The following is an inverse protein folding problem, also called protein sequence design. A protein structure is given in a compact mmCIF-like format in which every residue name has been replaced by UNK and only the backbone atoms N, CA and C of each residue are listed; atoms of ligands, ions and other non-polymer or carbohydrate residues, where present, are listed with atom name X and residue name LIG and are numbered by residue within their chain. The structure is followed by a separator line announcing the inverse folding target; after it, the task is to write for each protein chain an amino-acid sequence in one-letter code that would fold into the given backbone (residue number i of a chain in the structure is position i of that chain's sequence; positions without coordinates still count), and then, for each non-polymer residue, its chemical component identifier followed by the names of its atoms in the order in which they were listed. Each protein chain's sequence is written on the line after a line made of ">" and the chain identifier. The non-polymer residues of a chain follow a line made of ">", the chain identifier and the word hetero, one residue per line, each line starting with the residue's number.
data_IF_482881274310
#
_entry.id   IF_482881274310
#
_cell.length_a   1.000
_cell.length_b   1.000
_cell.length_c   1.000
_cell.angle_alpha   90.00
_cell.angle_beta   90.00
_cell.angle_gamma   90.00
#
_symmetry.space_group_name_H-M   'P 1'
#
loop_
_entity.id
_entity.type
_entity.pdbx_description
1 polymer ?
#
# COMPACT_ATOMS: atom_id res chain seq x y z
N UNK A 1 46.34 -30.61 -21.81
CA UNK A 1 46.38 -31.41 -20.73
C UNK A 1 44.88 -31.25 -20.39
N UNK A 2 44.12 -32.00 -20.57
CA UNK A 2 42.64 -32.45 -20.93
C UNK A 2 42.51 -33.29 -19.66
N UNK A 3 41.98 -32.44 -18.07
CA UNK A 3 41.09 -32.79 -17.37
C UNK A 3 39.61 -33.32 -17.29
N UNK A 4 39.13 -34.38 -16.70
CA UNK A 4 38.03 -34.65 -16.86
C UNK A 4 37.09 -33.49 -16.56
N UNK A 5 35.96 -33.00 -17.20
CA UNK A 5 34.95 -32.15 -16.76
C UNK A 5 34.00 -33.23 -15.73
N UNK A 6 33.69 -32.63 -14.59
CA UNK A 6 32.69 -33.31 -13.59
C UNK A 6 31.36 -33.25 -14.29
N UNK A 7 30.26 -34.02 -14.53
CA UNK A 7 29.33 -34.08 -14.88
C UNK A 7 28.51 -33.58 -13.70
N UNK A 8 27.35 -32.17 -13.42
CA UNK A 8 27.42 -31.91 -12.65
C UNK A 8 25.40 -32.66 -12.88
N UNK A 9 25.04 -34.19 -12.27
CA UNK A 9 23.87 -34.31 -12.37
C UNK A 9 22.93 -33.11 -11.76
N UNK A 10 21.66 -33.41 -12.06
CA UNK A 10 20.31 -32.31 -11.84
C UNK A 10 20.24 -32.12 -10.23
N UNK A 11 20.37 -31.19 -9.95
CA UNK A 11 20.39 -30.89 -8.43
C UNK A 11 19.08 -31.46 -8.01
N UNK A 12 18.81 -32.49 -7.08
CA UNK A 12 17.34 -32.45 -6.47
C UNK A 12 16.88 -31.32 -5.56
N UNK A 13 16.52 -30.03 -6.78
CA UNK A 13 15.80 -29.51 -5.76
C UNK A 13 14.28 -30.12 -5.52
N UNK A 14 13.85 -30.21 -4.05
CA UNK A 14 12.49 -30.50 -4.05
C UNK A 14 11.65 -29.00 -4.62
N UNK A 15 11.03 -29.25 -5.68
CA UNK A 15 10.31 -28.03 -6.46
C UNK A 15 9.18 -28.42 -5.37
N UNK A 16 9.23 -27.29 -4.69
CA UNK A 16 7.65 -26.76 -3.92
C UNK A 16 6.64 -26.58 -5.43
N UNK A 17 5.80 -27.93 -5.35
CA UNK A 17 4.27 -27.61 -5.75
C UNK A 17 4.02 -26.54 -4.90
N UNK A 18 3.79 -25.83 -5.76
CA UNK A 18 2.63 -24.67 -5.36
C UNK A 18 1.23 -25.36 -4.71
N UNK A 19 0.29 -25.13 -4.13
CA UNK A 19 -1.08 -25.34 -3.87
C UNK A 19 -1.68 -25.53 -4.98
N UNK A 20 -1.54 -25.05 -6.20
CA UNK A 20 -1.95 -24.81 -7.50
C UNK A 20 -2.05 -25.91 -8.03
N UNK A 21 -1.28 -26.94 -8.40
CA UNK A 21 -0.64 -28.12 -8.69
C UNK A 21 -1.34 -29.60 -8.01
N UNK A 22 -1.63 -29.28 -6.60
CA UNK A 22 -2.34 -29.95 -5.53
C UNK A 22 -4.11 -29.66 -5.32
N UNK A 23 -4.59 -28.53 -6.35
CA UNK A 23 -5.52 -28.16 -6.63
C UNK A 23 -6.11 -28.79 -8.06
N UNK A 24 -5.12 -27.88 -8.91
CA UNK A 24 -5.64 -28.71 -10.25
C UNK A 24 -5.80 -30.36 -10.34
N UNK A 25 -4.50 -31.05 -9.45
CA UNK A 25 -4.76 -33.03 -9.51
C UNK A 25 -6.08 -32.95 -8.46
N UNK A 26 -6.41 -32.44 -8.01
CA UNK A 26 -7.78 -32.53 -7.30
C UNK A 26 -9.15 -32.25 -8.35
N UNK A 27 -8.82 -31.10 -9.17
CA UNK A 27 -9.95 -31.08 -10.68
C UNK A 27 -10.04 -31.70 -11.37
N UNK A 28 -8.49 -32.16 -11.85
CA UNK A 28 -8.70 -33.05 -13.05
C UNK A 28 -9.69 -34.74 -12.77
N UNK A 29 -9.65 -34.65 -11.53
CA UNK A 29 -10.57 -36.40 -11.47
C UNK A 29 -12.03 -35.44 -11.79
N UNK A 30 -12.43 -35.74 -13.07
CA UNK A 30 -13.30 -35.61 -13.33
C UNK A 30 -14.87 -35.48 -12.23
N UNK A 31 -15.16 -34.22 -12.20
CA UNK A 31 -16.11 -34.21 -11.06
C UNK A 31 -17.41 -33.92 -12.27
N UNK A 32 -17.14 -34.33 -13.18
CA UNK A 32 -18.48 -33.93 -14.11
C UNK A 32 -19.43 -35.27 -13.66
N UNK A 33 -19.46 -36.42 -12.90
CA UNK A 33 -20.15 -37.82 -12.91
C UNK A 33 -20.55 -37.95 -11.33
N UNK A 34 -20.54 -36.76 -10.61
CA UNK A 34 -21.27 -37.08 -9.04
C UNK A 34 -22.58 -36.34 -9.56
N UNK A 35 -23.55 -37.10 -9.84
CA UNK A 35 -25.18 -37.10 -9.34
C UNK A 35 -25.00 -37.62 -8.62
N UNK A 36 -25.81 -36.90 -7.51
CA UNK A 36 -26.09 -37.02 -5.97
C UNK A 36 -26.77 -38.53 -5.84
N UNK A 37 -25.93 -39.20 -4.77
CA UNK A 37 -26.46 -40.56 -4.55
C UNK A 37 -28.14 -39.92 -3.94
N UNK A 38 -29.05 -41.22 -4.56
CA UNK A 38 -30.45 -40.79 -4.27
C UNK A 38 -30.82 -40.58 -2.68
N UNK A 39 -30.06 -41.08 -1.97
CA UNK A 39 -30.36 -41.41 -0.31
C UNK A 39 -29.86 -40.39 0.50
N UNK A 40 -29.36 -39.20 -0.07
CA UNK A 40 -28.96 -37.93 0.53
C UNK A 40 -30.09 -37.68 1.07
N UNK A 41 -30.23 -37.10 2.69
CA UNK A 41 -31.25 -36.43 2.98
C UNK A 41 -30.64 -34.83 3.08
N UNK A 42 -31.37 -33.59 3.06
CA UNK A 42 -31.04 -32.38 2.68
C UNK A 42 -30.22 -31.92 3.71
N UNK A 43 -29.89 -32.11 4.87
CA UNK A 43 -29.34 -32.17 6.14
C UNK A 43 -27.73 -32.51 5.84
N UNK A 44 -27.62 -33.82 5.17
CA UNK A 44 -25.76 -34.16 5.12
C UNK A 44 -25.63 -33.17 3.97
N UNK A 45 -26.32 -33.06 2.89
CA UNK A 45 -26.10 -31.81 1.89
C UNK A 45 -25.68 -30.43 2.17
N UNK A 46 -26.17 -29.73 3.54
CA UNK A 46 -25.76 -28.78 4.27
C UNK A 46 -24.67 -28.92 5.01
N UNK A 47 -24.23 -30.06 5.35
CA UNK A 47 -23.22 -30.12 6.20
C UNK A 47 -21.87 -30.33 5.66
N UNK A 48 -21.79 -30.45 4.35
CA UNK A 48 -20.49 -30.97 3.47
C UNK A 48 -20.26 -29.34 2.98
N UNK A 49 -18.83 -29.42 3.49
CA UNK A 49 -17.36 -28.37 3.70
C UNK A 49 -17.38 -27.71 2.18
N UNK A 50 -17.53 -28.64 0.93
CA UNK A 50 -17.84 -28.53 -0.23
C UNK A 50 -18.69 -26.82 -0.82
N UNK A 51 -20.16 -27.64 -0.02
CA UNK A 51 -21.21 -26.79 -0.19
C UNK A 51 -21.17 -25.94 0.11
N UNK A 52 -20.82 -25.34 1.27
CA UNK A 52 -20.58 -24.35 2.14
C UNK A 52 -19.61 -23.26 1.15
N UNK A 53 -18.82 -23.59 0.71
CA UNK A 53 -17.42 -22.90 0.26
C UNK A 53 -18.16 -22.55 -1.08
N UNK A 54 -18.85 -23.12 -1.95
CA UNK A 54 -19.32 -22.55 -3.11
C UNK A 54 -20.31 -21.42 -3.16
N UNK A 55 -21.49 -21.82 -2.02
CA UNK A 55 -22.23 -21.06 -1.72
C UNK A 55 -21.78 -19.70 -1.46
N UNK A 56 -20.59 -19.50 -0.25
CA UNK A 56 -19.63 -18.44 0.09
C UNK A 56 -18.98 -17.65 -1.34
N UNK A 57 -18.37 -18.31 -2.51
CA UNK A 57 -17.83 -17.92 -3.66
C UNK A 57 -19.16 -17.30 -3.99
N UNK A 58 -20.16 -18.08 -4.45
CA UNK A 58 -21.17 -17.23 -5.56
C UNK A 58 -21.90 -16.21 -4.43
N UNK A 59 -22.04 -15.73 -3.61
CA UNK A 59 -21.95 -14.59 -2.53
C UNK A 59 -21.04 -13.40 -3.02
N UNK A 60 -19.62 -13.80 -2.84
CA UNK A 60 -18.96 -13.37 -3.20
C UNK A 60 -19.14 -12.42 -4.51
N UNK A 61 -19.04 -13.30 -5.35
CA UNK A 61 -18.78 -12.92 -6.37
C UNK A 61 -20.44 -11.67 -7.04
N UNK A 62 -22.04 -11.98 -6.37
CA UNK A 62 -22.81 -11.60 -6.66
C UNK A 62 -22.60 -10.46 -6.20
N UNK A 63 -22.06 -10.15 -5.00
CA UNK A 63 -21.35 -8.50 -4.37
C UNK A 63 -20.50 -8.01 -4.89
N UNK A 64 -19.47 -8.66 -6.29
CA UNK A 64 -18.84 -7.77 -6.43
C UNK A 64 -19.61 -7.38 -8.19
N UNK A 65 -20.72 -7.97 -8.24
CA UNK A 65 -21.45 -7.41 -9.24
C UNK A 65 -22.40 -6.11 -8.88
N UNK A 66 -23.09 -6.07 -7.74
CA UNK A 66 -23.55 -5.45 -6.92
C UNK A 66 -22.97 -3.75 -6.70
N UNK A 67 -21.66 -4.07 -6.50
CA UNK A 67 -20.50 -3.21 -6.54
C UNK A 67 -20.52 -2.44 -7.59
N UNK A 68 -20.33 -3.13 -8.91
CA UNK A 68 -19.90 -2.61 -10.30
C UNK A 68 -21.18 -1.77 -10.57
N UNK A 69 -22.65 -2.65 -10.36
CA UNK A 69 -23.60 -1.77 -11.03
C UNK A 69 -23.56 -0.46 -10.07
N UNK A 70 -23.57 -0.09 -8.69
CA UNK A 70 -23.62 0.90 -7.75
C UNK A 70 -22.86 2.02 -7.99
N UNK A 71 -20.85 1.34 -8.65
CA UNK A 71 -20.40 2.58 -8.88
C UNK A 71 -20.43 3.10 -10.53
N UNK A 72 -21.30 1.96 -11.34
CA UNK A 72 -22.05 2.64 -13.13
C UNK A 72 -23.04 3.86 -12.47
N UNK A 73 -23.89 3.29 -11.81
CA UNK A 73 -24.90 4.23 -11.56
C UNK A 73 -24.58 5.23 -11.00
N UNK A 74 -23.73 5.33 -9.69
CA UNK A 74 -22.94 6.47 -9.19
C UNK A 74 -22.49 7.48 -9.83
N UNK A 75 -21.41 7.11 -10.98
CA UNK A 75 -21.04 7.56 -12.13
C UNK A 75 -21.75 8.32 -13.15
N UNK A 76 -22.75 7.72 -13.87
CA UNK A 76 -23.96 7.75 -14.62
C UNK A 76 -24.46 9.08 -14.20
N UNK A 77 -25.17 9.12 -12.92
CA UNK A 77 -25.54 10.39 -12.23
C UNK A 77 -24.80 11.64 -12.47
N UNK A 78 -23.20 11.63 -12.02
CA UNK A 78 -22.44 12.40 -11.62
C UNK A 78 -22.45 13.23 -13.17
N UNK A 79 -22.48 12.15 -14.35
CA UNK A 79 -22.00 12.38 -15.78
C UNK A 79 -23.46 13.65 -15.91
N UNK A 80 -24.49 12.92 -16.39
CA UNK A 80 -25.85 13.52 -16.48
C UNK A 80 -25.90 14.81 -15.78
N UNK A 81 -25.48 15.06 -14.33
CA UNK A 81 -25.63 16.61 -13.42
C UNK A 81 -24.81 17.67 -13.99
N UNK A 82 -23.53 17.08 -14.51
CA UNK A 82 -22.43 17.99 -15.28
C UNK A 82 -23.50 18.10 -16.56
N UNK A 83 -23.62 17.25 -17.55
CA UNK A 83 -24.07 17.89 -18.75
C UNK A 83 -25.24 18.92 -18.39
N UNK A 84 -25.58 18.34 -17.69
CA UNK A 84 -27.28 19.17 -17.39
C UNK A 84 -26.56 20.81 -16.66
N UNK A 85 -25.70 20.51 -16.05
CA UNK A 85 -24.92 22.27 -15.72
C UNK A 85 -24.38 22.52 -16.45
N UNK A 86 -23.85 22.30 -17.67
CA UNK A 86 -22.70 23.18 -18.94
C UNK A 86 -24.08 22.89 -19.83
N UNK A 87 -25.20 22.47 -20.13
CA UNK A 87 -25.62 23.13 -21.04
C UNK A 87 -26.46 24.65 -20.70
N UNK A 88 -26.61 24.53 -19.04
CA UNK A 88 -27.49 25.61 -18.55
C UNK A 88 -26.47 27.00 -18.94
N UNK A 89 -24.93 26.46 -18.57
CA UNK A 89 -24.22 27.44 -18.15
C UNK A 89 -23.98 28.07 -19.62
N UNK A 90 -23.74 27.35 -20.36
CA UNK A 90 -23.73 27.28 -22.18
C UNK A 90 -24.79 28.07 -22.78
N UNK A 91 -25.26 28.66 -21.85
CA UNK A 91 -26.84 29.39 -22.64
C UNK A 91 -27.91 28.62 -23.25
N UNK A 92 -27.18 27.49 -23.93
CA UNK A 92 -27.80 26.48 -24.48
C UNK A 92 -29.95 26.07 -24.37
N UNK A 93 -29.39 26.26 -22.63
CA UNK A 93 -30.65 25.95 -22.17
C UNK A 93 -30.94 26.77 -20.96
N UNK A 94 -32.17 26.68 -21.31
CA UNK A 94 -32.73 27.67 -20.17
C UNK A 94 -33.28 26.53 -18.46
N UNK A 95 -32.86 26.77 -17.54
CA UNK A 95 -33.17 25.98 -15.96
C UNK A 95 -34.75 25.26 -16.25
N UNK A 96 -35.61 26.31 -16.80
CA UNK A 96 -36.74 25.79 -16.94
C UNK A 96 -37.36 24.62 -18.38
N UNK A 97 -36.76 24.61 -18.83
CA UNK A 97 -36.39 24.05 -20.36
C UNK A 97 -36.80 22.31 -19.90
N UNK A 98 -37.69 21.86 -20.96
CA UNK A 98 -37.92 20.35 -20.66
C UNK A 98 -36.56 19.90 -20.36
N UNK A 99 -35.70 19.98 -21.46
CA UNK A 99 -34.51 18.99 -21.60
C UNK A 99 -33.51 18.85 -20.31
N UNK A 100 -33.59 20.11 -19.35
CA UNK A 100 -33.16 20.25 -18.34
C UNK A 100 -34.06 19.38 -17.39
N UNK A 101 -35.60 19.80 -16.87
CA UNK A 101 -36.23 18.28 -16.78
C UNK A 101 -35.87 16.98 -16.94
N UNK A 102 -36.14 16.87 -18.74
CA UNK A 102 -35.19 15.27 -18.05
C UNK A 102 -33.97 14.60 -17.80
N UNK A 103 -33.27 15.40 -17.83
CA UNK A 103 -31.93 15.07 -17.50
C UNK A 103 -31.72 14.93 -15.65
N UNK A 104 -32.93 15.76 -15.20
CA UNK A 104 -32.97 15.69 -13.83
C UNK A 104 -33.95 14.71 -12.96
N UNK A 105 -34.83 14.46 -14.50
CA UNK A 105 -35.83 13.22 -14.45
C UNK A 105 -35.12 11.53 -14.25
N UNK A 106 -34.18 11.69 -15.14
CA UNK A 106 -33.17 10.41 -15.66
C UNK A 106 -31.93 10.75 -14.34
N UNK A 107 -31.33 11.53 -14.02
CA UNK A 107 -30.83 11.36 -12.89
C UNK A 107 -31.41 11.07 -11.78
N UNK A 108 -32.75 11.21 -11.02
CA UNK A 108 -33.22 11.18 -9.99
C UNK A 108 -33.84 8.97 -9.95
N UNK A 109 -34.19 8.71 -11.33
CA UNK A 109 -34.46 7.15 -11.57
C UNK A 109 -33.16 6.27 -11.18
N UNK A 110 -31.68 7.06 -11.72
CA UNK A 110 -30.50 7.03 -11.45
C UNK A 110 -30.06 6.46 -9.96
N UNK A 111 -30.56 7.79 -9.20
CA UNK A 111 -30.65 7.24 -8.10
C UNK A 111 -31.05 6.84 -6.76
N UNK A 112 -32.52 6.69 -7.65
CA UNK A 112 -33.37 5.44 -6.98
C UNK A 112 -32.88 3.92 -7.24
N UNK A 113 -32.26 3.59 -8.45
CA UNK A 113 -31.37 2.29 -8.46
C UNK A 113 -30.53 2.33 -7.91
N UNK A 114 -29.60 3.16 -7.72
CA UNK A 114 -28.56 3.25 -6.89
C UNK A 114 -28.40 2.71 -5.62
N UNK A 115 -29.62 3.69 -4.89
CA UNK A 115 -30.32 3.44 -3.45
C UNK A 115 -30.66 1.46 -3.06
N UNK A 116 -31.38 0.95 -4.13
CA UNK A 116 -31.87 -0.28 -4.02
C UNK A 116 -30.26 -1.33 -4.27
N UNK A 117 -29.33 -0.75 -5.07
CA UNK A 117 -27.62 -1.46 -5.18
C UNK A 117 -27.14 -1.67 -4.02
N UNK A 118 -27.07 0.10 -2.84
CA UNK A 118 -26.51 -0.29 -1.50
C UNK A 118 -27.12 -0.59 -0.80
N UNK A 119 -28.46 -0.79 -1.07
CA UNK A 119 -29.40 -1.93 0.38
C UNK A 119 -29.15 -2.95 -0.04
N UNK A 120 -28.98 -3.69 -1.37
CA UNK A 120 -28.66 -5.03 -1.65
C UNK A 120 -26.86 -5.29 -0.88
N UNK A 121 -26.15 -4.10 -1.55
CA UNK A 121 -24.43 -4.31 -1.12
C UNK A 121 -24.79 -4.84 0.75
N UNK A 122 -24.96 -3.93 1.38
CA UNK A 122 -25.43 -4.24 2.71
C UNK A 122 -26.09 -5.68 3.46
N UNK A 123 -27.46 -6.04 2.30
CA UNK A 123 -27.91 -7.17 2.56
C UNK A 123 -27.14 -8.23 1.91
N UNK A 124 -26.26 -8.60 1.01
CA UNK A 124 -25.33 -9.25 0.50
C UNK A 124 -23.97 -9.73 1.73
N UNK A 125 -23.81 -8.22 2.49
CA UNK A 125 -22.63 -8.44 3.48
C UNK A 125 -23.63 -9.03 4.46
N UNK A 126 -25.09 -8.67 5.11
CA UNK A 126 -25.18 -9.72 6.08
C UNK A 126 -25.17 -11.08 6.08
N UNK A 127 -25.98 -11.65 4.80
CA UNK A 127 -25.85 -13.12 4.30
C UNK A 127 -24.20 -13.59 4.62
N UNK A 128 -23.39 -12.75 4.01
CA UNK A 128 -22.20 -13.44 4.38
C UNK A 128 -21.36 -13.59 6.09
N UNK A 129 -22.08 -12.81 6.88
CA UNK A 129 -21.96 -12.75 8.23
C UNK A 129 -22.79 -13.61 8.79
N UNK A 130 -23.77 -14.01 8.64
CA UNK A 130 -24.62 -15.04 8.75
C UNK A 130 -23.99 -15.87 8.80
N UNK A 131 -23.78 -16.40 6.89
CA UNK A 131 -23.08 -17.79 6.73
C UNK A 131 -22.06 -17.68 7.44
N UNK A 132 -21.25 -16.98 8.04
CA UNK A 132 -19.45 -17.62 9.42
C UNK A 132 -20.15 -17.64 10.38
N UNK A 133 -20.99 -17.31 10.69
CA UNK A 133 -21.60 -17.31 12.37
C UNK A 133 -22.44 -18.18 12.55
N UNK A 134 -23.31 -18.45 11.37
CA UNK A 134 -24.23 -19.73 11.96
C UNK A 134 -25.62 -19.52 12.02
N UNK A 135 -25.64 -17.96 12.44
CA UNK A 135 -27.40 -17.67 12.75
C UNK A 135 -28.10 -17.77 11.12
N UNK A 136 -29.61 -18.17 11.66
CA UNK A 136 -30.77 -18.21 11.04
C UNK A 136 -31.36 -16.89 10.74
N UNK A 137 -31.51 -16.22 11.61
CA UNK A 137 -31.74 -15.24 11.89
C UNK A 137 -31.08 -13.38 11.41
N UNK A 138 -31.83 -12.85 10.30
CA UNK A 138 -30.75 -11.50 10.24
C UNK A 138 -31.44 -10.67 10.93
N UNK A 139 -31.90 -10.43 11.92
CA UNK A 139 -32.24 -9.87 13.04
C UNK A 139 -31.14 -9.92 13.93
N UNK A 140 -30.67 -10.77 14.78
CA UNK A 140 -29.97 -10.98 15.30
C UNK A 140 -28.31 -10.78 14.58
N UNK A 141 -28.05 -10.69 13.51
CA UNK A 141 -26.93 -10.28 12.76
C UNK A 141 -26.90 -8.71 12.61
N UNK A 142 -28.02 -7.83 12.61
CA UNK A 142 -27.94 -6.34 12.84
C UNK A 142 -27.82 -5.90 13.86
N UNK A 143 -26.25 -5.35 13.77
CA UNK A 143 -25.85 -4.19 14.96
C UNK A 143 -26.59 -2.83 14.88
N UNK A 144 -26.43 -1.90 15.89
CA UNK A 144 -27.24 -0.34 15.39
C UNK A 144 -26.05 0.04 14.67
N UNK A 145 -24.30 -0.18 14.59
CA UNK A 145 -23.26 0.11 14.16
C UNK A 145 -23.78 0.22 12.50
N UNK A 146 -24.15 -1.06 12.08
CA UNK A 146 -24.29 -1.55 10.63
C UNK A 146 -25.52 -0.85 10.44
N UNK A 147 -26.35 -0.49 11.18
CA UNK A 147 -27.74 0.69 10.64
C UNK A 147 -27.17 1.72 10.38
N UNK A 148 -26.47 2.22 11.40
CA UNK A 148 -26.41 3.92 11.15
C UNK A 148 -25.72 4.08 9.95
N UNK A 149 -24.44 3.44 9.53
CA UNK A 149 -23.39 2.97 8.36
C UNK A 149 -24.56 2.85 7.33
N UNK A 150 -25.47 1.97 6.78
CA UNK A 150 -26.52 2.31 6.21
C UNK A 150 -27.53 3.72 5.75
N UNK A 151 -27.58 3.89 7.26
CA UNK A 151 -28.56 5.07 6.70
C UNK A 151 -27.47 6.28 6.05
N UNK A 152 -26.19 6.42 7.03
CA UNK A 152 -25.29 7.35 6.40
C UNK A 152 -24.91 7.53 5.33
N UNK A 153 -25.10 5.93 4.64
CA UNK A 153 -24.50 5.70 3.30
C UNK A 153 -25.89 6.25 1.84
N UNK A 154 -27.23 5.88 2.34
CA UNK A 154 -28.36 5.97 1.72
C UNK A 154 -28.68 7.53 2.05
N UNK A 155 -28.12 8.36 3.21
CA UNK A 155 -28.34 9.75 3.37
C UNK A 155 -27.19 10.31 2.07
N UNK A 156 -25.92 10.05 2.38
CA UNK A 156 -25.18 10.70 1.02
C UNK A 156 -25.56 10.45 -0.68
N UNK A 157 -26.14 9.24 -0.59
CA UNK A 157 -26.90 8.72 -2.01
C UNK A 157 -28.14 9.06 -2.61
N UNK A 158 -28.93 9.58 -1.42
CA UNK A 158 -30.11 10.45 -1.72
C UNK A 158 -29.71 12.01 -2.52
N UNK A 159 -28.98 12.19 -1.52
CA UNK A 159 -28.58 13.60 -2.44
C UNK A 159 -28.43 13.81 -3.49
N UNK A 160 -29.57 14.75 -4.52
CA UNK A 160 -29.35 14.89 -5.51
C UNK A 160 -30.02 16.16 -6.14
N UNK A 161 -29.99 16.90 -7.42
CA UNK A 161 -30.80 18.03 -7.86
C UNK A 161 -31.55 17.16 -8.20
N UNK A 162 -33.18 17.47 -7.70
CA UNK A 162 -34.50 17.53 -7.89
C UNK A 162 -35.42 17.60 -8.68
N UNK A 163 -36.09 16.97 -10.05
CA UNK A 163 -36.40 17.87 -11.20
C UNK A 163 -37.60 18.97 -10.83
N UNK A 164 -38.67 18.69 -9.92
CA UNK A 164 -39.70 19.35 -9.70
C UNK A 164 -39.67 20.68 -8.60
N UNK A 165 -38.01 20.80 -7.50
CA UNK A 165 -37.82 21.77 -6.72
C UNK A 165 -37.33 23.01 -6.80
N UNK A 166 -37.61 23.87 -7.46
CA UNK A 166 -36.40 24.93 -7.89
C UNK A 166 -37.04 26.05 -6.34
N UNK A 167 -36.50 25.32 -5.25
CA UNK A 167 -36.33 26.57 -3.93
C UNK A 167 -35.12 27.05 -4.34
N UNK A 168 -35.31 28.30 -3.89
CA UNK A 168 -34.02 29.48 -3.70
C UNK A 168 -33.41 29.37 -2.39
N UNK A 169 -32.30 29.81 -2.57
CA UNK A 169 -31.65 30.19 -1.42
C UNK A 169 -31.28 31.57 -1.10
N UNK A 170 -31.15 32.52 0.10
CA UNK A 170 -31.07 33.41 -0.22
C UNK A 170 -29.46 33.50 0.42
N UNK A 171 -28.49 33.55 -0.11
CA UNK A 171 -26.87 33.57 0.10
C UNK A 171 -26.19 35.06 -0.12
N UNK A 172 -25.60 35.39 1.06
CA UNK A 172 -24.99 35.90 1.01
C UNK A 172 -23.81 36.18 0.25
N UNK A 173 -23.03 36.97 0.00
CA UNK A 173 -22.04 37.84 -1.33
C UNK A 173 -21.58 38.91 -1.29
N UNK A 174 -20.62 38.69 -0.79
CA UNK A 174 -19.20 40.25 -0.46
C UNK A 174 -18.48 40.28 -2.02
N UNK A 175 -19.52 41.30 -2.42
CA UNK A 175 -18.94 42.23 -3.36
C UNK A 175 -18.37 43.35 -3.00
N UNK A 176 -16.76 43.19 -3.35
CA UNK A 176 -16.31 44.79 -3.26
C UNK A 176 -16.30 45.60 -4.42
N UNK A 177 -16.80 46.56 -4.14
CA UNK A 177 -16.96 48.17 -4.84
C UNK A 177 -15.25 48.42 -5.44
N UNK A 178 -14.81 49.24 -6.44
CA UNK A 178 -13.67 49.76 -6.41
C UNK A 178 -13.39 50.91 -5.85
N UNK A 179 -14.45 51.48 -4.91
CA UNK A 179 -14.09 52.57 -3.68
C UNK A 179 -14.57 51.86 -2.40
N UNK A 180 -13.37 51.53 -2.08
CA UNK A 180 -13.29 51.39 -0.35
C UNK A 180 -14.41 50.73 0.57
N UNK A 181 -15.64 49.82 -0.13
CA UNK A 181 -16.73 49.39 0.21
C UNK A 181 -16.66 47.93 0.14
N UNK A 182 -16.49 47.07 0.72
CA UNK A 182 -17.16 45.86 0.72
C UNK A 182 -18.97 45.91 1.20
N UNK A 183 -19.76 45.82 0.48
CA UNK A 183 -20.90 45.62 0.08
C UNK A 183 -21.56 44.24 0.53
N UNK A 184 -22.28 43.70 1.31
CA UNK A 184 -22.90 42.96 1.39
C UNK A 184 -24.24 42.38 0.46
N UNK A 185 -24.21 41.96 -0.38
CA UNK A 185 -25.20 41.63 -1.55
C UNK A 185 -25.68 40.12 -1.04
N UNK A 186 -27.28 40.58 -1.29
CA UNK A 186 -27.99 39.26 -0.94
C UNK A 186 -27.87 38.17 -2.45
N UNK A 187 -27.50 37.94 -2.93
CA UNK A 187 -28.19 37.06 -4.09
C UNK A 187 -28.84 36.38 -4.17
N UNK A 188 -29.72 35.26 -4.58
CA UNK A 188 -30.80 34.19 -4.38
C UNK A 188 -29.66 33.15 -5.37
N UNK A 189 -29.71 32.06 -4.95
CA UNK A 189 -28.67 30.57 -5.28
C UNK A 189 -30.09 29.80 -5.42
N UNK A 190 -30.02 28.92 -6.46
CA UNK A 190 -30.96 27.49 -6.66
C UNK A 190 -30.19 26.84 -5.46
N UNK A 191 -30.93 25.64 -4.75
CA UNK A 191 -30.44 25.17 -3.56
C UNK A 191 -29.64 23.66 -4.50
N UNK A 192 -30.26 23.53 -6.32
CA UNK A 192 -29.80 22.56 -7.11
C UNK A 192 -28.86 22.95 -7.02
N UNK A 193 -27.92 23.91 -7.46
CA UNK A 193 -26.36 24.34 -7.27
C UNK A 193 -25.46 23.44 -6.29
N UNK A 194 -26.14 23.64 -5.25
CA UNK A 194 -25.00 22.78 -3.68
C UNK A 194 -25.50 21.68 -3.27
N UNK A 195 -26.25 21.01 -4.03
CA UNK A 195 -26.92 19.81 -4.25
C UNK A 195 -26.13 19.09 -5.49
N UNK A 196 -26.03 19.29 -6.60
CA UNK A 196 -24.93 19.45 -7.56
C UNK A 196 -23.22 18.94 -6.98
N UNK A 197 -22.72 20.15 -6.36
CA UNK A 197 -21.56 19.61 -5.32
C UNK A 197 -21.75 18.57 -4.70
N UNK A 198 -22.32 18.72 -3.38
CA UNK A 198 -22.96 17.19 -2.60
C UNK A 198 -22.90 16.31 -3.56
N UNK A 199 -23.34 15.82 -4.41
CA UNK A 199 -23.57 14.92 -5.11
C UNK A 199 -22.01 13.95 -5.32
N UNK A 200 -21.13 15.02 -5.36
CA UNK A 200 -19.07 14.48 -5.85
C UNK A 200 -18.76 13.41 -4.58
N UNK A 201 -19.22 13.73 -3.36
CA UNK A 201 -19.45 13.00 -2.57
C UNK A 201 -19.65 11.60 -2.80
N UNK A 202 -20.63 11.35 -3.61
CA UNK A 202 -20.87 9.46 -4.31
C UNK A 202 -19.15 9.14 -4.65
N UNK A 203 -17.86 9.98 -5.06
CA UNK A 203 -16.99 9.37 -5.64
C UNK A 203 -16.53 8.21 -4.46
N UNK A 204 -16.80 8.09 -3.04
CA UNK A 204 -16.48 7.50 -2.58
C UNK A 204 -16.43 5.89 -2.94
N UNK A 205 -17.75 5.89 -3.66
CA UNK A 205 -18.78 4.37 -4.27
C UNK A 205 -16.98 3.95 -5.58
N UNK A 206 -16.02 4.49 -5.81
CA UNK A 206 -14.87 4.23 -6.49
C UNK A 206 -13.50 3.68 -5.66
N UNK A 207 -13.49 4.28 -4.67
CA UNK A 207 -12.45 3.80 -3.64
C UNK A 207 -13.44 2.33 -3.39
N UNK A 208 -14.79 2.02 -3.52
CA UNK A 208 -15.28 0.79 -2.84
C UNK A 208 -14.98 0.23 -4.00
N UNK A 209 -15.16 0.38 -5.33
CA UNK A 209 -15.51 -0.45 -6.31
C UNK A 209 -13.71 -0.62 -6.67
N UNK A 210 -12.62 -0.44 -6.45
CA UNK A 210 -10.86 -0.30 -6.14
C UNK A 210 -10.88 -1.17 -5.04
N UNK A 211 -11.76 -1.05 -4.13
CA UNK A 211 -10.90 -2.07 -3.03
C UNK A 211 -11.64 -3.28 -3.04
N UNK A 212 -12.99 -3.56 -3.60
CA UNK A 212 -13.58 -4.91 -3.85
C UNK A 212 -13.18 -5.60 -5.21
N UNK A 213 -12.41 -4.81 -6.21
CA UNK A 213 -11.54 -5.08 -7.46
C UNK A 213 -10.29 -5.95 -6.98
N UNK A 214 -9.66 -5.62 -5.91
CA UNK A 214 -8.48 -5.91 -5.73
C UNK A 214 -8.35 -7.43 -5.64
N UNK A 215 -7.49 -7.88 -6.24
CA UNK A 215 -7.33 -9.38 -6.11
C UNK A 215 -6.93 -10.06 -4.71
N UNK A 216 -6.32 -9.13 -3.32
CA UNK A 216 -5.97 -9.21 -2.34
C UNK A 216 -7.53 -9.14 -1.25
N UNK A 217 -8.74 -8.66 -1.73
CA UNK A 217 -10.02 -9.38 -1.09
C UNK A 217 -10.45 -10.51 -1.76
N UNK A 218 -10.22 -10.90 -3.25
CA UNK A 218 -10.80 -12.32 -3.28
C UNK A 218 -10.10 -13.49 -3.70
N UNK A 219 -8.82 -13.41 -3.56
CA UNK A 219 -7.85 -14.57 -3.40
C UNK A 219 -7.73 -15.38 -2.28
N UNK A 220 -8.23 -16.84 -1.92
CA UNK A 220 -8.50 -18.16 -0.77
C UNK A 220 -7.75 -17.79 0.05
N UNK A 221 -6.16 -17.87 -0.67
CA UNK A 221 -4.90 -17.92 0.13
C UNK A 221 -4.65 -16.89 0.64
N UNK A 222 -4.77 -15.35 -0.04
CA UNK A 222 -4.73 -14.35 1.15
C UNK A 222 -5.88 -14.42 2.42
N UNK A 223 -7.22 -14.82 2.01
CA UNK A 223 -8.35 -14.56 3.51
C UNK A 223 -7.61 -16.34 4.16
N UNK A 224 -6.96 -17.44 3.78
CA UNK A 224 -6.90 -18.15 4.99
C UNK A 224 -5.29 -17.80 5.68
N UNK A 225 -4.66 -16.94 4.84
CA UNK A 225 -3.39 -16.75 5.25
C UNK A 225 -3.70 -15.52 6.25
N UNK A 226 -4.84 -14.39 6.21
CA UNK A 226 -5.07 -13.55 7.26
C UNK A 226 -5.68 -14.18 8.00
N UNK A 227 -6.70 -15.19 8.19
CA UNK A 227 -7.33 -16.35 9.26
C UNK A 227 -5.89 -16.74 9.88
N UNK A 228 -5.01 -17.47 9.19
CA UNK A 228 -3.64 -18.23 10.12
C UNK A 228 -3.03 -17.38 11.22
N UNK A 229 -2.83 -15.66 10.34
CA UNK A 229 -2.22 -14.45 11.14
C UNK A 229 -3.12 -13.91 11.89
N UNK A 230 -4.12 -14.06 12.00
CA UNK A 230 -4.87 -13.11 12.49
C UNK A 230 -5.27 -12.05 12.45
N UNK A 231 -4.70 -11.88 11.19
CA UNK A 231 -5.09 -10.65 10.73
C UNK A 231 -6.57 -10.26 9.59
N UNK A 232 -7.97 -9.29 10.62
CA UNK A 232 -8.31 -8.76 9.48
C UNK A 232 -8.16 -8.02 7.91
N UNK A 233 -8.94 -8.58 6.93
CA UNK A 233 -8.75 -7.98 5.67
C UNK A 233 -9.64 -7.30 5.82
N UNK A 234 -9.51 -5.75 6.09
CA UNK A 234 -10.35 -4.61 6.12
C UNK A 234 -10.14 -3.71 4.79
N UNK A 235 -10.43 -2.77 4.61
CA UNK A 235 -10.80 -1.79 3.02
C UNK A 235 -9.36 -1.08 3.22
N UNK A 236 -9.06 -0.35 4.81
CA UNK A 236 -7.83 -0.20 5.05
C UNK A 236 -6.48 -0.59 4.83
N UNK A 237 -6.62 -1.96 5.27
CA UNK A 237 -5.62 -3.21 4.72
C UNK A 237 -5.12 -3.03 3.42
N UNK A 238 -6.06 -3.20 2.61
CA UNK A 238 -6.05 -3.07 0.97
C UNK A 238 -5.59 -1.60 0.34
N UNK A 239 -6.23 -0.46 1.10
CA UNK A 239 -5.78 0.51 0.75
C UNK A 239 -3.95 0.80 1.22
N UNK A 240 -3.78 0.41 2.35
CA UNK A 240 -2.34 0.30 3.01
C UNK A 240 -1.74 -0.49 1.85
N UNK A 241 -1.79 -1.68 1.29
CA UNK A 241 -1.36 -2.39 0.42
C UNK A 241 -0.94 -1.88 -1.27
N UNK A 242 -2.14 -1.21 -1.38
CA UNK A 242 -2.51 -0.17 -2.58
C UNK A 242 -0.94 0.78 -2.47
N UNK A 243 -1.22 1.49 -1.67
CA UNK A 243 -0.38 2.51 -0.84
C UNK A 243 1.25 1.90 -1.05
N UNK A 244 1.82 0.43 -1.05
CA UNK A 244 2.84 -0.15 -0.54
C UNK A 244 2.83 -0.68 -2.02
N UNK A 245 2.26 -1.20 -3.03
CA UNK A 245 3.14 -1.87 -4.47
C UNK A 245 3.03 -1.01 -5.18
N UNK A 246 2.03 0.11 -5.25
CA UNK A 246 2.29 1.05 -6.60
C UNK A 246 2.00 2.82 -6.38
N UNK A 247 2.60 2.92 -4.67
CA UNK A 247 2.56 4.26 -4.61
C UNK A 247 2.33 5.60 -5.72
N UNK A 248 3.10 5.59 -6.38
CA UNK A 248 3.14 6.29 -7.45
C UNK A 248 1.79 7.19 -8.44
N UNK A 249 1.25 5.68 -8.98
CA UNK A 249 0.00 5.57 -9.63
C UNK A 249 -1.02 5.92 -9.20
N UNK A 250 -1.20 5.32 -7.64
CA UNK A 250 -2.48 5.98 -7.08
C UNK A 250 -2.18 7.22 -6.50
N UNK A 251 -0.87 7.49 -6.41
CA UNK A 251 -1.03 9.27 -6.11
C UNK A 251 -1.14 10.19 -7.18
N UNK A 252 -0.74 9.88 -8.10
CA UNK A 252 -0.97 10.99 -9.46
C UNK A 252 -2.25 10.78 -9.47
N UNK A 253 -3.11 9.58 -9.46
CA UNK A 253 -4.51 9.26 -10.16
C UNK A 253 -5.36 10.11 -9.26
N UNK A 254 -5.10 10.30 -8.05
CA UNK A 254 -5.93 10.98 -6.85
C UNK A 254 -5.82 12.53 -6.90
N UNK A 255 -4.68 12.44 -7.80
CA UNK A 255 -3.93 14.21 -7.62
C UNK A 255 -4.42 14.58 -8.89
N UNK A 256 -4.47 14.28 -10.11
CA UNK A 256 -5.42 14.43 -11.42
C UNK A 256 -6.81 14.60 -11.07
N UNK A 257 -7.37 13.65 -10.33
CA UNK A 257 -9.20 13.49 -10.16
C UNK A 257 -9.13 14.58 -9.48
N UNK A 258 -9.11 14.42 -7.73
CA UNK A 258 -9.10 15.66 -7.13
C UNK A 258 -9.34 17.16 -7.53
N UNK A 259 -7.82 17.44 -8.44
CA UNK A 259 -7.78 18.53 -9.40
C UNK A 259 -8.52 18.84 -10.44
N UNK A 260 -9.24 18.10 -11.44
CA UNK A 260 -10.39 17.97 -11.90
C UNK A 260 -11.85 18.03 -11.43
N UNK A 261 -11.77 17.79 -10.17
CA UNK A 261 -13.24 17.78 -9.68
C UNK A 261 -13.59 19.53 -8.95
N UNK A 262 -12.22 19.71 -7.95
CA UNK A 262 -12.04 20.89 -7.40
C UNK A 262 -12.55 21.92 -8.39
N UNK A 263 -11.65 22.15 -9.25
CA UNK A 263 -12.03 23.41 -10.35
C UNK A 263 -12.99 23.55 -11.68
N UNK A 264 -13.63 22.31 -11.56
CA UNK A 264 -15.40 22.54 -11.64
C UNK A 264 -15.88 22.87 -10.91
N UNK A 265 -15.90 22.52 -8.79
CA UNK A 265 -16.90 22.93 -8.06
C UNK A 265 -16.18 24.37 -7.77
N UNK A 266 -15.78 24.87 -7.98
CA UNK A 266 -14.75 26.39 -7.59
C UNK A 266 -15.29 27.26 -8.82
N UNK A 267 -15.38 26.62 -10.22
CA UNK A 267 -16.24 27.21 -11.07
C UNK A 267 -17.57 27.49 -11.16
N UNK A 268 -18.25 26.17 -10.40
CA UNK A 268 -19.67 25.79 -10.50
C UNK A 268 -20.26 26.77 -9.28
N UNK A 269 -19.64 27.48 -8.29
CA UNK A 269 -20.14 28.29 -6.83
C UNK A 269 -19.59 29.42 -7.45
N UNK A 270 -18.71 29.71 -8.15
CA UNK A 270 -18.70 31.53 -8.91
C UNK A 270 -19.37 31.79 -9.98
N UNK A 271 -19.65 31.28 -10.73
CA UNK A 271 -20.74 31.53 -11.68
C UNK A 271 -22.23 31.35 -11.00
N UNK A 272 -22.60 30.91 -10.25
CA UNK A 272 -23.69 31.03 -9.86
C UNK A 272 -24.08 32.19 -8.86
N UNK A 273 -23.01 32.40 -8.31
CA UNK A 273 -22.84 33.22 -7.53
C UNK A 273 -22.82 35.10 -7.97
N UNK A 274 -21.80 34.87 -9.66
CA UNK A 274 -21.29 36.49 -9.82
C UNK A 274 -21.28 35.77 -11.42
N UNK A 275 -22.77 35.90 -12.35
CA UNK A 275 -22.14 35.24 -13.72
C UNK A 275 -21.19 36.01 -14.54
N UNK A 276 -20.38 37.28 -14.22
CA UNK A 276 -19.73 37.81 -14.68
C UNK A 276 -18.29 37.82 -14.44
N UNK A 277 -17.93 36.94 -13.38
CA UNK A 277 -16.94 36.68 -12.67
C UNK A 277 -15.40 35.66 -13.90
N UNK A 278 -14.26 36.22 -13.47
CA UNK A 278 -13.29 35.79 -14.50
C UNK A 278 -13.32 34.26 -14.43
N UNK A 279 -13.81 33.91 -12.89
CA UNK A 279 -13.45 32.31 -12.66
C UNK A 279 -14.89 31.48 -13.20
N UNK A 280 -15.77 32.00 -14.14
CA UNK A 280 -16.57 31.70 -15.20
C UNK A 280 -15.97 30.55 -16.14
N UNK A 281 -14.93 31.14 -16.23
CA UNK A 281 -14.16 30.10 -17.31
C UNK A 281 -13.30 28.74 -16.59
N UNK A 282 -13.29 27.68 -17.71
CA UNK A 282 -13.02 26.95 -17.12
C UNK A 282 -10.98 26.78 -16.61
N UNK A 283 -10.43 27.67 -17.58
CA UNK A 283 -9.11 27.76 -17.56
C UNK A 283 -8.56 28.24 -16.48
N UNK A 284 -9.45 29.47 -16.60
CA UNK A 284 -8.93 30.16 -14.45
C UNK A 284 -9.51 29.60 -13.13
N UNK A 285 -10.62 28.40 -13.39
CA UNK A 285 -10.69 28.12 -12.10
C UNK A 285 -9.93 27.20 -12.34
N UNK A 286 -8.95 26.11 -13.11
CA UNK A 286 -8.23 25.07 -13.13
C UNK A 286 -6.68 25.62 -13.09
N UNK A 287 -6.22 26.98 -13.22
CA UNK A 287 -5.53 27.87 -12.45
C UNK A 287 -5.89 28.66 -11.09
N UNK A 288 -6.63 28.74 -10.77
CA UNK A 288 -6.41 29.21 -9.20
C UNK A 288 -6.70 27.24 -8.21
N UNK A 289 -7.20 26.51 -8.91
CA UNK A 289 -7.01 25.26 -8.69
C UNK A 289 -5.85 25.06 -7.90
N UNK A 290 -4.65 24.97 -9.23
CA UNK A 290 -3.22 24.40 -9.42
C UNK A 290 -2.95 25.48 -8.10
N UNK A 291 -2.77 26.94 -8.32
CA UNK A 291 -2.41 27.77 -7.34
C UNK A 291 -2.37 27.59 -5.91
N UNK A 292 -3.72 27.34 -5.60
CA UNK A 292 -4.14 26.81 -4.52
C UNK A 292 -3.61 25.21 -3.55
N UNK A 293 -3.71 24.46 -4.82
CA UNK A 293 -2.96 23.18 -4.89
C UNK A 293 -1.76 22.76 -4.64
N UNK A 294 -0.96 23.67 -4.81
CA UNK A 294 0.56 24.02 -4.78
C UNK A 294 0.66 24.32 -3.36
N UNK A 295 -0.54 25.48 -2.69
CA UNK A 295 -0.21 26.42 -1.76
C UNK A 295 0.95 27.36 -2.18
N UNK A 296 0.60 28.13 -3.22
CA UNK A 296 1.30 29.22 -3.68
C UNK A 296 0.65 30.76 -3.37
N UNK A 297 -0.48 30.80 -4.31
CA UNK A 297 -1.67 31.72 -3.66
C UNK A 297 -0.92 32.89 -4.10
N UNK A 298 -0.53 33.39 -5.23
CA UNK A 298 -0.32 34.66 -6.30
C UNK A 298 -1.58 35.87 -5.52
N UNK A 299 -3.54 35.32 -5.24
CA UNK A 299 -4.21 36.32 -5.14
C UNK A 299 -4.12 37.16 -6.30
N UNK A 300 -3.98 36.96 -7.47
CA UNK A 300 -4.56 37.57 -8.41
C UNK A 300 -6.13 36.86 -8.82
N UNK A 301 -6.70 35.51 -8.27
CA UNK A 301 -7.89 35.34 -8.43
C UNK A 301 -8.37 34.85 -6.93
N UNK A 302 -9.43 35.31 -6.70
CA UNK A 302 -9.90 34.95 -5.31
C UNK A 302 -11.83 34.05 -5.29
N UNK A 303 -12.36 33.34 -5.01
CA UNK A 303 -13.47 32.85 -4.82
C UNK A 303 -14.09 34.04 -3.75
N UNK A 304 -14.71 34.30 -4.46
CA UNK A 304 -15.94 35.50 -3.86
C UNK A 304 -17.20 34.91 -2.89
N UNK A 305 -17.47 33.43 -3.64
CA UNK A 305 -19.01 32.82 -2.72
C UNK A 305 -18.03 32.11 -1.42
N UNK A 306 -18.80 31.89 -0.55
CA UNK A 306 -18.46 31.17 0.44
C UNK A 306 -18.38 29.29 0.23
N UNK A 307 -19.12 29.52 -0.94
CA UNK A 307 -18.85 27.52 -1.06
C UNK A 307 -17.41 27.63 -2.17
N UNK A 308 -17.07 28.54 -2.76
CA UNK A 308 -15.87 28.49 -3.47
C UNK A 308 -14.94 28.74 -2.33
N UNK A 309 -14.63 29.39 -1.41
CA UNK A 309 -14.07 29.51 -0.34
C UNK A 309 -13.92 28.75 0.48
N UNK A 310 -14.88 27.63 0.75
CA UNK A 310 -14.36 26.22 1.15
C UNK A 310 -14.06 25.37 0.49
N UNK A 311 -14.26 25.00 -0.81
CA UNK A 311 -14.09 24.42 -1.77
C UNK A 311 -11.99 24.97 -2.12
N UNK A 312 -12.25 26.06 -1.91
CA UNK A 312 -10.35 26.07 -1.96
C UNK A 312 -9.74 25.50 -0.67
N UNK A 313 -10.45 26.29 0.24
CA UNK A 313 -9.88 25.61 1.75
C UNK A 313 -9.50 24.18 1.72
N UNK A 314 -10.19 23.25 1.38
CA UNK A 314 -10.42 21.74 1.19
C UNK A 314 -9.56 21.86 0.05
N UNK A 315 -9.46 21.87 -0.95
CA UNK A 315 -8.18 21.94 -1.49
C UNK A 315 -6.59 22.07 -1.62
N UNK A 316 -6.55 23.20 -0.54
CA UNK A 316 -5.22 23.66 -0.15
C UNK A 316 -5.08 22.23 0.87
N UNK A 317 -5.64 22.00 1.68
CA UNK A 317 -5.82 20.61 2.56
C UNK A 317 -4.98 19.62 2.14
N UNK A 318 -6.37 19.20 0.98
CA UNK A 318 -5.97 18.10 0.36
C UNK A 318 -4.04 18.02 -0.28
N UNK A 319 -4.09 19.34 -0.80
CA UNK A 319 -2.71 19.40 -1.63
C UNK A 319 -1.93 19.32 -0.49
N UNK A 320 -1.78 19.94 0.39
CA UNK A 320 -0.85 19.72 1.29
C UNK A 320 -0.28 18.14 1.72
N UNK A 321 -1.91 17.20 1.89
CA UNK A 321 -1.97 16.21 2.31
C UNK A 321 -1.65 15.45 1.13
N UNK A 322 -1.66 15.33 0.35
CA UNK A 322 -0.67 14.87 -1.09
C UNK A 322 0.37 14.75 -1.66
N UNK A 323 0.86 16.42 -1.27
CA UNK A 323 2.51 16.77 -1.57
C UNK A 323 2.93 16.08 -0.45
N UNK A 324 2.95 15.82 0.90
CA UNK A 324 3.59 14.96 2.13
C UNK A 324 3.77 13.55 1.52
N UNK A 325 2.36 12.71 1.08
CA UNK A 325 2.72 11.41 0.89
C UNK A 325 3.73 11.37 -0.45
N UNK A 326 3.31 12.52 -1.36
CA UNK A 326 3.98 11.96 -2.47
C UNK A 326 5.73 12.20 -2.07
N UNK A 327 6.14 13.03 -1.29
CA UNK A 327 7.85 13.39 -0.41
C UNK A 327 8.16 11.97 0.14
N UNK A 328 6.96 11.64 1.07
CA UNK A 328 7.39 10.24 1.29
C UNK A 328 7.53 9.11 0.56
N UNK A 329 6.43 9.00 0.00
CA UNK A 329 6.98 8.02 -1.18
C UNK A 329 8.66 8.68 -2.19
N UNK A 330 8.67 9.36 -2.54
CA UNK A 330 9.82 9.80 -3.28
C UNK A 330 11.44 9.55 -2.34
N UNK A 331 10.79 9.69 -0.93
CA UNK A 331 12.15 8.98 -0.34
C UNK A 331 12.37 7.56 -0.23
N UNK A 332 11.16 7.05 -0.17
CA UNK A 332 11.32 5.32 -0.04
C UNK A 332 11.66 4.79 -1.14
N UNK A 333 11.63 5.73 -2.50
CA UNK A 333 12.00 5.16 -3.71
C UNK A 333 13.30 5.08 -3.90
N UNK A 334 14.14 6.11 -3.19
CA UNK A 334 15.38 6.89 -3.43
C UNK A 334 15.93 6.04 -2.71
N UNK A 335 15.53 5.01 -1.21
CA UNK A 335 15.91 4.60 -0.53
C UNK A 335 16.40 2.89 -1.61
N UNK A 336 17.76 3.21 -1.59
CA UNK A 336 18.51 1.62 -2.33
C UNK A 336 18.35 0.17 -1.62
N UNK A 337 17.92 -0.49 -2.56
CA UNK A 337 17.71 -1.72 -2.07
C UNK A 337 18.95 -2.56 -1.53
N UNK A 338 18.81 -3.43 -0.39
CA UNK A 338 19.76 -3.72 0.41
C UNK A 338 20.49 -4.52 -0.86
N UNK A 339 20.27 -4.97 -1.85
CA UNK A 339 21.66 -5.77 -3.01
C UNK A 339 22.38 -4.20 -3.61
N UNK A 340 21.57 -3.26 -3.93
CA UNK A 340 22.03 -2.21 -4.54
C UNK A 340 23.51 -1.18 -3.49
N UNK A 341 22.77 -0.86 -2.03
CA UNK A 341 23.13 -0.68 -0.74
C UNK A 341 24.72 -1.55 -1.09
N UNK A 342 24.68 -2.51 -1.04
CA UNK A 342 25.93 -3.86 -0.68
C UNK A 342 26.80 -3.94 -2.02
N UNK A 343 25.92 -3.62 -3.11
CA UNK A 343 27.10 -3.23 -4.37
C UNK A 343 27.98 -1.82 -4.22
N UNK A 344 27.12 -0.99 -3.97
CA UNK A 344 28.00 0.16 -3.75
C UNK A 344 28.97 0.56 -2.94
N UNK A 345 28.33 -0.21 -1.76
CA UNK A 345 29.68 -0.59 -1.14
C UNK A 345 31.09 -0.86 -1.30
N UNK A 346 30.53 -2.09 -1.64
CA UNK A 346 31.76 -3.24 -2.41
C UNK A 346 32.49 -1.95 -3.18
N UNK A 347 32.05 -1.68 -4.07
CA UNK A 347 32.94 -0.61 -4.87
C UNK A 347 33.29 0.19 -4.38
N UNK A 348 32.74 1.34 -3.05
CA UNK A 348 33.96 1.97 -2.50
C UNK A 348 34.58 1.33 -1.87
N UNK A 349 34.43 0.55 -1.37
CA UNK A 349 35.96 -0.57 -1.04
C UNK A 349 36.93 -0.66 -1.38
N UNK A 350 36.76 -0.91 -3.20
CA UNK A 350 37.78 -1.56 -3.78
C UNK A 350 38.08 -0.02 -4.74
N UNK A 351 37.49 1.12 -4.59
CA UNK A 351 37.94 2.28 -4.70
C UNK A 351 38.81 3.38 -3.33
N UNK A 352 38.60 2.64 -2.51
CA UNK A 352 39.48 3.40 -1.48
C UNK A 352 40.81 2.43 -0.88
N UNK A 353 41.14 0.99 -1.36
CA UNK A 353 41.99 -0.03 -1.25
C UNK A 353 43.12 0.51 -2.62
N UNK A 354 42.04 1.13 -4.28
CA UNK A 354 43.14 1.75 -5.06
C UNK A 354 43.33 3.29 -4.41
N UNK A 355 43.00 3.99 -4.00
CA UNK A 355 43.80 5.01 -3.31
C UNK A 355 44.44 4.89 -2.23
N UNK A 356 44.44 3.94 -1.38
CA UNK A 356 45.28 3.95 -0.56
C UNK A 356 46.58 2.72 -1.08
N UNK A 357 46.41 1.80 -2.63
CA UNK A 357 47.84 1.85 -2.77
C UNK A 357 48.65 2.42 -3.25
N UNK A 358 47.73 3.40 -4.60
CA UNK A 358 48.29 4.62 -4.98
C UNK A 358 49.12 5.84 -3.92
N UNK A 359 48.35 6.12 -3.08
CA UNK A 359 48.83 6.71 -2.12
C UNK A 359 50.44 6.11 -1.28
N UNK A 360 50.54 5.05 -0.89
CA UNK A 360 51.45 4.30 -0.45
C UNK A 360 52.35 4.57 -1.28
N UNK A 361 52.60 4.39 -2.24
CA UNK A 361 53.25 4.34 -3.80
C UNK A 361 53.90 5.78 -3.37
N UNK A 362 53.10 6.30 -3.60
CA UNK A 362 53.42 7.81 -3.60
C UNK A 362 54.34 8.13 -2.33
N UNK A 363 53.50 7.80 -1.49
CA UNK A 363 54.87 7.91 0.10
C UNK A 363 56.37 7.51 0.01
N UNK A 364 56.48 6.23 -0.33
CA UNK A 364 57.58 5.42 -1.17
C UNK A 364 58.22 6.58 -1.86
N UNK A 365 57.46 6.96 -2.81
CA UNK A 365 58.30 7.63 -4.16
C UNK A 365 58.87 8.68 -3.49
N UNK A 366 58.27 10.10 -2.72
CA UNK A 366 58.72 11.09 -1.89
C UNK A 366 59.59 10.91 -1.17
N UNK A 367 59.69 9.45 -0.18
CA UNK A 367 60.61 9.13 0.30
C UNK A 367 62.02 9.06 0.35
N UNK A 368 61.81 8.40 -0.98
CA UNK A 368 63.36 7.92 -1.54
C UNK A 368 63.80 9.24 -2.43
N UNK A 369 63.02 10.36 -2.56
CA UNK A 369 63.42 11.30 -3.50
C UNK A 369 64.00 12.27 -2.27
N UNK A 370 63.71 12.54 -0.83
CA UNK A 370 63.79 12.74 -0.18
C UNK A 370 64.95 12.32 0.51
N UNK A 371 65.59 11.19 0.17
CA UNK A 371 66.52 10.34 0.73
C UNK A 371 67.68 10.78 -0.22
N UNK A 372 67.68 10.52 -1.15
CA UNK A 372 68.42 10.80 -2.42
C UNK A 372 68.64 11.93 -2.50
N UNK A 373 67.84 13.53 -1.96
CA UNK A 373 68.38 14.21 -1.97
C UNK A 373 69.11 15.29 -0.81
N UNK A 374 69.23 14.12 0.22
CA UNK A 374 69.51 14.43 1.33
C UNK A 374 71.28 13.81 0.85
N UNK A 375 71.55 12.64 0.30
CA UNK A 375 72.68 12.25 0.06
C UNK A 375 73.70 12.82 -1.01
N UNK A 376 72.73 14.27 -1.69
CA UNK A 376 73.76 14.76 -2.69
C UNK A 376 73.97 16.09 -2.15
N UNK A 377 74.17 16.42 -1.20
CA UNK A 377 75.29 17.49 -0.03
C UNK A 377 73.79 18.42 -0.01
N UNK A 378 74.47 19.79 0.38
CA UNK A 378 73.77 20.65 1.53
C UNK A 378 72.63 21.88 1.29
N UNK A 379 72.45 21.64 -0.35
CA UNK A 379 72.42 23.06 -0.99
C UNK A 379 71.12 22.86 -1.86
N UNK A 380 70.17 22.46 -1.53
CA UNK A 380 68.55 22.61 -2.24
C UNK A 380 67.35 22.59 -1.18
N UNK A 381 67.16 23.52 -0.71
CA UNK A 381 66.10 23.76 0.29
C UNK A 381 64.54 23.64 0.04
N UNK A 382 64.61 24.52 -1.01
CA UNK A 382 63.02 24.68 -1.59
C UNK A 382 62.67 23.14 -2.29
N UNK A 383 63.46 22.48 -3.05
CA UNK A 383 63.34 21.26 -3.29
C UNK A 383 63.30 20.26 -2.95
N UNK A 384 63.80 20.25 -1.45
CA UNK A 384 63.48 19.41 -0.34
C UNK A 384 62.31 19.97 0.40
N UNK A 385 61.74 20.68 0.46
CA UNK A 385 60.72 21.37 1.14
C UNK A 385 59.06 21.07 0.08
N UNK A 386 59.64 20.99 -1.07
CA UNK A 386 58.37 20.19 -2.20
C UNK A 386 57.81 18.95 -1.96
N UNK A 387 59.29 18.36 -1.98
CA UNK A 387 58.84 16.92 -1.87
C UNK A 387 58.46 16.69 -0.40
N UNK A 388 59.00 16.81 0.43
CA UNK A 388 58.90 16.70 1.71
C UNK A 388 57.02 17.04 2.29
N UNK A 389 56.64 18.21 1.22
CA UNK A 389 54.80 18.46 1.42
C UNK A 389 54.08 17.69 0.33
N UNK A 390 54.92 17.05 -0.46
CA UNK A 390 54.08 15.91 -1.03
C UNK A 390 53.77 14.83 -0.44
N UNK A 391 55.27 14.53 0.54
CA UNK A 391 55.09 13.21 1.05
C UNK A 391 53.88 13.25 2.47
N UNK A 392 53.95 14.24 3.20
CA UNK A 392 53.24 14.52 3.92
C UNK A 392 51.37 14.94 3.62
N UNK A 393 51.38 15.13 2.26
CA UNK A 393 49.88 14.45 1.32
C UNK A 393 49.30 13.24 1.42
N UNK A 394 50.64 12.86 0.59
CA UNK A 394 50.53 11.11 0.51
C UNK A 394 50.37 10.29 1.44
N UNK A 395 50.71 10.73 2.85
CA UNK A 395 51.07 10.03 4.13
C UNK A 395 49.15 10.41 4.15
N UNK A 396 48.71 11.57 4.61
CA UNK A 396 47.57 12.13 4.58
C UNK A 396 46.41 11.57 4.28
N UNK A 397 46.36 11.32 3.05
CA UNK A 397 45.73 10.84 2.17
C UNK A 397 45.74 9.15 2.29
N UNK A 398 46.66 8.37 2.59
CA UNK A 398 46.82 6.77 2.89
C UNK A 398 45.87 6.48 3.82
N UNK A 399 46.50 7.62 5.06
CA UNK A 399 45.38 7.30 6.13
C UNK A 399 44.04 7.96 6.28
N UNK A 400 43.67 8.36 5.85
CA UNK A 400 41.83 9.29 5.40
C UNK A 400 41.34 8.17 4.48
N UNK A 401 42.09 7.37 3.50
CA UNK A 401 41.90 6.11 2.99
C UNK A 401 41.34 4.88 3.86
N UNK A 402 42.27 4.88 4.66
CA UNK A 402 42.87 3.31 5.25
C UNK A 402 41.37 4.01 6.59
N UNK A 403 41.16 5.16 7.27
CA UNK A 403 40.35 4.87 8.16
C UNK A 403 38.55 5.35 7.81
N UNK A 404 38.46 6.05 6.65
CA UNK A 404 37.58 5.54 5.63
C UNK A 404 36.83 3.89 5.13
N UNK A 405 37.75 3.37 5.27
CA UNK A 405 37.68 1.94 4.63
C UNK A 405 37.24 1.13 6.16
N UNK A 406 37.81 1.41 7.16
CA UNK A 406 37.07 0.77 8.12
C UNK A 406 35.84 1.41 8.40
N UNK A 407 35.73 2.66 8.77
CA UNK A 407 34.20 3.01 9.44
C UNK A 407 33.29 2.50 8.46
N UNK A 408 33.31 2.26 6.90
CA UNK A 408 32.58 1.53 6.17
C UNK A 408 32.32 0.24 6.82
N UNK A 409 33.84 -0.51 6.97
CA UNK A 409 33.45 -1.67 7.12
C UNK A 409 32.55 -2.07 8.57
N UNK A 410 32.59 -0.85 9.66
CA UNK A 410 31.98 -1.08 10.90
C UNK A 410 30.27 -1.23 10.43
N UNK A 411 29.59 0.02 9.67
CA UNK A 411 28.75 0.67 9.07
C UNK A 411 27.83 -0.74 8.32
N UNK A 412 29.02 -1.86 8.14
CA UNK A 412 28.61 -2.87 6.97
C UNK A 412 28.74 -4.03 8.28
N UNK A 413 27.42 -4.02 9.31
CA UNK A 413 27.23 -5.74 9.30
C UNK A 413 26.38 -6.26 8.01
N UNK A 414 26.67 -7.00 7.09
CA UNK A 414 26.15 -7.04 5.98
C UNK A 414 25.17 -8.26 6.18
N UNK A 415 24.57 -9.10 4.86
CA UNK A 415 24.02 -10.39 5.00
C UNK A 415 24.57 -10.86 4.71
N UNK A 416 26.22 -11.07 4.20
CA UNK A 416 27.14 -11.86 4.14
C UNK A 416 27.64 -12.26 5.77
N UNK A 417 28.01 -11.54 6.59
CA UNK A 417 28.18 -11.46 7.62
C UNK A 417 27.16 -12.21 8.49
N UNK A 418 25.77 -11.44 8.25
CA UNK A 418 24.79 -12.32 8.98
C UNK A 418 24.56 -13.98 8.51
N UNK A 419 24.51 -14.33 6.98
CA UNK A 419 24.52 -15.79 6.56
C UNK A 419 26.12 -16.69 7.26
N UNK A 420 27.40 -15.76 7.28
CA UNK A 420 28.40 -16.27 8.33
C UNK A 420 28.10 -16.88 9.57
N UNK A 421 27.60 -16.23 10.36
CA UNK A 421 26.99 -16.41 11.51
C UNK A 421 26.18 -17.39 11.56
N UNK A 422 25.08 -17.61 10.77
CA UNK A 422 24.25 -18.02 10.81
C UNK A 422 24.58 -19.51 10.37
N UNK A 423 25.57 -19.53 9.30
CA UNK A 423 26.24 -21.05 9.17
C UNK A 423 27.21 -21.35 10.50
N UNK A 424 27.72 -20.46 11.23
CA UNK A 424 28.87 -20.51 12.63
C UNK A 424 27.65 -21.57 13.54
N UNK A 425 26.73 -20.70 13.75
CA UNK A 425 25.50 -21.07 14.61
C UNK A 425 25.20 -22.25 14.38
N UNK A 426 24.56 -22.66 12.64
CA UNK A 426 24.63 -23.98 12.61
C UNK A 426 25.37 -25.25 12.96
N UNK A 427 27.00 -24.49 12.76
CA UNK A 427 27.83 -25.61 12.69
C UNK A 427 28.45 -25.89 14.38
N UNK A 428 27.53 -24.89 15.28
CA UNK A 428 27.82 -25.02 16.72
C UNK A 428 26.87 -25.96 17.37
N UNK A 429 25.40 -25.94 16.33
CA UNK A 429 24.55 -26.53 16.94
C UNK A 429 24.98 -28.45 16.52
N UNK A 430 25.28 -28.23 15.42
CA UNK A 430 25.51 -29.71 14.58
C UNK A 430 26.80 -30.48 15.92
N UNK A 431 27.55 -29.60 16.39
CA UNK A 431 28.34 -30.40 16.89
C UNK A 431 28.21 -30.56 18.48
N UNK A 432 26.71 -29.67 19.15
CA UNK A 432 26.17 -29.69 20.17
C UNK A 432 25.23 -31.12 19.89
N UNK A 433 25.02 -31.53 19.00
CA UNK A 433 23.74 -32.68 18.80
C UNK A 433 24.83 -33.75 18.67
N UNK A 434 26.16 -33.73 18.20
CA UNK A 434 26.59 -34.79 18.42
C UNK A 434 27.07 -35.42 19.48
N UNK A 435 27.65 -34.13 19.86
CA UNK A 435 28.61 -34.23 21.63
C UNK A 435 27.32 -34.88 22.57
N UNK A 436 26.12 -34.12 22.25
CA UNK A 436 24.76 -35.08 22.89
C UNK A 436 24.58 -36.78 22.64
N UNK A 437 25.08 -36.97 21.20
CA UNK A 437 24.46 -38.64 21.08
C UNK A 437 25.54 -39.49 21.36
N UNK A 438 27.17 -38.77 21.67
CA UNK A 438 28.13 -39.12 22.59
C UNK A 438 27.76 -39.48 24.03
N UNK A 439 27.02 -38.31 25.12
CA UNK A 439 26.79 -38.50 26.05
C UNK A 439 25.81 -39.67 26.35
N UNK A 440 24.31 -39.83 25.51
CA UNK A 440 23.53 -40.52 25.11
C UNK A 440 24.26 -41.87 25.50
N UNK A 441 25.21 -42.54 24.61
CA UNK A 441 26.26 -43.57 24.13
C UNK A 441 26.30 -43.94 25.75
N UNK A 442 27.21 -42.76 26.09
CA UNK A 442 28.38 -43.22 27.43
C UNK A 442 26.87 -43.50 29.07
N UNK A 443 26.01 -42.60 28.68
CA UNK A 443 24.77 -43.20 29.89
C UNK A 443 24.46 -44.57 29.66
N UNK A 444 24.02 -44.84 28.22
CA UNK A 444 23.21 -46.40 28.12
C UNK A 444 24.70 -47.32 28.30
N UNK A 445 25.80 -46.79 28.09
CA UNK A 445 27.10 -48.09 28.97
C UNK A 445 26.89 -47.97 30.58
N UNK A 446 26.34 -46.67 30.62
CA UNK A 446 26.72 -46.61 32.53
C UNK A 446 25.34 -47.33 32.75
N UNK A 447 24.11 -46.91 32.27
CA UNK A 447 23.09 -48.54 32.52
C UNK A 447 22.94 -50.02 32.94
N UNK A 448 23.51 -50.06 31.19
CA UNK A 448 23.98 -51.69 31.07
C UNK A 448 25.13 -51.63 32.42
N UNK A 449 26.10 -51.37 33.26
CA UNK A 449 27.15 -51.61 33.85
C UNK A 449 26.41 -51.27 35.40
N UNK A 450 25.06 -50.48 35.50
CA UNK A 450 24.87 -50.42 36.59
C UNK A 450 23.78 -52.08 36.87
N UNK A 451 23.37 -52.36 35.63
CA UNK A 451 22.20 -53.24 35.79
C UNK A 451 23.21 -54.60 36.19
N UNK A 452 24.58 -54.90 35.72
CA UNK A 452 25.82 -55.69 36.00
C UNK A 452 25.65 -56.06 37.35
N UNK A 453 25.96 -55.08 37.55
CA UNK A 453 26.40 -54.66 39.18
C UNK A 453 25.24 -55.29 39.84
N UNK A 454 23.97 -54.69 39.82
CA UNK A 454 23.36 -55.13 40.53
C UNK A 454 22.74 -56.39 40.44
N UNK A 455 22.70 -57.30 39.10
CA UNK A 455 22.65 -58.54 39.15
C UNK A 455 23.81 -59.71 40.04
N UNK A 456 24.80 -59.25 40.11
CA UNK A 456 25.76 -59.31 40.93
C UNK A 456 26.12 -59.16 42.64
N UNK A 457 25.19 -57.84 42.55
CA UNK A 457 25.04 -58.37 44.05
C UNK A 457 23.69 -58.84 44.90
N UNK A 458 23.03 -59.10 44.19
CA UNK A 458 21.78 -60.39 43.71
C UNK A 458 22.33 -61.76 43.93
N UNK A 459 23.23 -62.57 42.99
CA UNK A 459 23.79 -63.19 43.09
C UNK A 459 24.70 -63.53 44.10
N UNK A 460 25.89 -62.44 45.07
CA UNK A 460 26.05 -62.72 46.06
C UNK A 460 25.21 -62.66 47.21
N UNK A 461 24.28 -61.85 47.13
CA UNK A 461 23.20 -62.37 48.48
C UNK A 461 22.50 -63.35 48.05
N UNK A 462 22.29 -64.53 46.78
CA UNK A 462 21.90 -65.53 47.18
C UNK A 462 22.34 -66.74 47.38
N UNK A 463 23.59 -66.63 47.02
CA UNK A 463 24.79 -67.06 47.90
C UNK A 463 25.02 -66.85 49.03
N UNK A 464 24.87 -65.93 49.86
CA UNK A 464 25.14 -65.57 51.21
C UNK A 464 23.52 -66.20 51.82
N UNK A 465 22.47 -66.66 51.37
CA UNK A 465 21.28 -67.08 51.66
C UNK A 465 21.81 -68.78 51.78
N UNK A 466 22.31 -69.03 50.36
CA UNK A 466 22.34 -70.59 51.33
C UNK A 466 23.59 -71.15 52.05
N UNK A 467 24.28 -70.35 52.52
CA UNK A 467 25.03 -70.35 53.37
C UNK A 467 24.64 -70.43 54.94
N UNK A 468 23.38 -69.82 55.15
CA UNK A 468 22.90 -70.12 56.23
C UNK A 468 21.30 -71.07 56.27
#
# INVERSE_FOLDING_TARGET
>A
MDGPILSMGPSNYVKYDSTETLVTELTDCDFDDIRPPSNMTQCDVKNNLGYRLRRRREVLTQRKCIVDISFVLGVVGIVLVIIDTELILGGTIHADSPISTALRVFTSISTSCLMLSIVAYHVTGLRLYMASAGFEDWRLAMTATKWFKLSLELLVCFIHPLPFLNVYIPTISVVTNSDNGSVLTARIIPINAILTILMFLRLYLFGRFVVVHSNLFLDTSVQSLGALSRVRINAQFVFRALMSSTPGIVLTTVMLATFMINSWNIRLCEVYTDPNSELGEFTQAMWLTAVTFLTVGYGDLIPRSYCGRLIAGSTGLMGVGIMALSVAVLAKKLEQSRSEKYIHTFVQQVALDKCRKNAAADVVKQAMFIWRLKRRGPCRTSALLKHKSKLLRAKRSMQEAQFTKSHLSECMVGPVELSTGLNDMYGIVTTVKDDQKVLEQRIANLETLVVNMSCQLHDVRDMLRKMK
#
